data_IF_881088574653
#
_entry.id   IF_881088574653
#
_cell.length_a   1.000
_cell.length_b   1.000
_cell.length_c   1.000
_cell.angle_alpha   90.00
_cell.angle_beta   90.00
_cell.angle_gamma   90.00
#
_symmetry.space_group_name_H-M   'P 1'
#
loop_
_entity.id
_entity.type
_entity.pdbx_description
1 polymer ?
#
# COMPACT_ATOMS: atom_id res chain seq x y z
N UNK A 1 -43.75 23.51 31.65
CA UNK A 1 -42.77 24.11 31.61
C UNK A 1 -42.25 24.67 29.77
N UNK A 2 -43.15 26.23 30.26
CA UNK A 2 -42.83 26.88 28.68
C UNK A 2 -41.03 26.97 28.48
N UNK A 3 -40.35 26.62 27.47
CA UNK A 3 -39.00 27.09 27.05
C UNK A 3 -39.29 28.68 26.86
N UNK A 4 -38.22 29.00 27.12
CA UNK A 4 -37.61 30.52 27.17
C UNK A 4 -36.93 30.61 25.95
N UNK A 5 -37.77 30.88 24.89
CA UNK A 5 -37.20 31.05 23.45
C UNK A 5 -36.70 32.31 23.29
N UNK A 6 -36.06 33.49 24.41
CA UNK A 6 -35.35 34.39 24.21
C UNK A 6 -34.10 34.12 24.97
N UNK A 7 -33.40 33.00 25.42
CA UNK A 7 -32.76 32.61 26.13
C UNK A 7 -31.86 32.19 24.56
N UNK A 8 -29.97 32.46 24.71
CA UNK A 8 -29.17 32.14 23.82
C UNK A 8 -29.34 30.57 23.55
N UNK A 9 -28.96 29.67 22.47
CA UNK A 9 -29.19 28.53 22.12
C UNK A 9 -27.76 28.14 23.07
N UNK A 10 -27.60 27.33 23.63
CA UNK A 10 -26.14 26.80 24.27
C UNK A 10 -25.95 25.39 23.48
N UNK A 11 -25.25 25.07 22.91
CA UNK A 11 -24.75 23.93 22.25
C UNK A 11 -23.96 23.15 23.49
N UNK A 12 -24.77 22.19 23.91
CA UNK A 12 -23.69 21.47 25.26
C UNK A 12 -23.03 20.77 23.90
N UNK A 13 -22.18 20.50 23.44
CA UNK A 13 -21.20 19.86 22.95
C UNK A 13 -20.57 19.15 24.01
N UNK A 14 -21.16 17.95 24.08
CA UNK A 14 -20.18 16.93 24.91
C UNK A 14 -18.98 16.41 23.87
N UNK A 15 -17.50 17.05 24.19
CA UNK A 15 -16.38 16.84 23.65
C UNK A 15 -15.42 15.69 24.67
N UNK A 16 -16.13 15.27 25.28
CA UNK A 16 -15.60 13.95 26.10
C UNK A 16 -15.72 12.82 25.18
N UNK A 17 -15.58 12.91 24.15
CA UNK A 17 -15.45 11.52 23.45
C UNK A 17 -13.78 11.08 23.93
N UNK A 18 -14.41 9.77 24.48
CA UNK A 18 -12.61 9.10 24.93
C UNK A 18 -12.22 9.16 23.60
N UNK A 19 -11.14 9.54 23.29
CA UNK A 19 -10.64 9.95 22.04
C UNK A 19 -9.25 7.95 22.83
N UNK A 20 -9.89 7.03 22.17
CA UNK A 20 -9.03 5.99 21.96
C UNK A 20 -7.59 6.37 21.62
N UNK A 21 -7.23 5.96 22.54
CA UNK A 21 -5.23 6.70 22.23
C UNK A 21 -5.09 5.54 21.30
N UNK A 22 -5.12 6.14 19.57
CA UNK A 22 -4.57 5.27 18.72
C UNK A 22 -3.22 4.61 18.95
N UNK A 23 -2.99 3.59 19.15
CA UNK A 23 -1.21 2.64 19.37
C UNK A 23 -0.82 2.71 18.15
N UNK A 24 0.09 3.66 17.86
CA UNK A 24 0.55 4.01 16.44
C UNK A 24 1.87 3.36 16.59
N UNK A 25 2.42 3.00 17.94
CA UNK A 25 3.92 2.78 18.20
C UNK A 25 4.17 1.33 17.55
N UNK A 26 5.21 1.24 17.20
CA UNK A 26 6.51 0.83 15.69
C UNK A 26 7.39 0.01 16.10
N UNK A 27 7.95 -0.95 16.38
CA UNK A 27 9.28 -1.27 16.96
C UNK A 27 10.04 -1.87 15.67
N UNK A 28 11.36 -1.27 16.08
CA UNK A 28 12.52 -2.05 15.30
C UNK A 28 12.24 -3.23 14.88
N UNK A 29 12.50 -3.48 13.57
CA UNK A 29 12.72 -5.18 13.02
C UNK A 29 14.04 -5.66 12.74
N UNK A 30 14.31 -6.59 13.17
CA UNK A 30 15.64 -7.20 12.15
C UNK A 30 14.99 -7.92 10.87
N UNK A 31 16.17 -7.73 9.99
CA UNK A 31 15.78 -8.41 8.62
C UNK A 31 16.31 -9.63 8.53
N UNK A 32 15.65 -10.87 7.90
CA UNK A 32 16.19 -12.44 8.33
C UNK A 32 17.95 -12.32 8.38
N UNK A 33 18.39 -13.29 8.64
CA UNK A 33 19.84 -13.99 9.09
C UNK A 33 20.20 -14.12 7.09
N UNK A 34 21.57 -13.40 7.34
CA UNK A 34 21.65 -13.75 6.22
C UNK A 34 21.15 -12.58 4.87
N UNK A 35 20.54 -11.45 5.28
CA UNK A 35 19.89 -10.56 4.40
C UNK A 35 20.99 -9.91 3.80
N UNK A 36 21.08 -9.82 2.21
CA UNK A 36 22.15 -9.04 1.46
C UNK A 36 21.00 -8.50 0.30
N UNK A 37 21.59 -6.83 0.64
CA UNK A 37 21.00 -6.39 -0.30
C UNK A 37 21.13 -6.67 -1.82
N UNK A 38 20.41 -6.21 -2.93
CA UNK A 38 20.61 -7.03 -4.49
C UNK A 38 20.42 -5.99 -5.46
N UNK A 39 21.27 -5.48 -6.27
CA UNK A 39 20.85 -5.27 -7.39
C UNK A 39 20.53 -5.62 -8.75
N UNK A 40 20.40 -6.99 -8.51
CA UNK A 40 20.17 -7.72 -10.03
C UNK A 40 19.15 -9.14 -9.11
N UNK A 41 18.37 -9.04 -9.69
CA UNK A 41 17.95 -10.83 -9.42
C UNK A 41 16.75 -10.93 -10.80
N UNK A 42 17.24 -12.60 -11.38
CA UNK A 42 15.83 -13.02 -12.40
C UNK A 42 14.26 -12.49 -12.54
N UNK A 43 13.95 -13.14 -10.90
CA UNK A 43 12.48 -12.61 -10.66
C UNK A 43 12.34 -11.01 -10.65
N UNK A 44 13.32 -10.02 -10.52
CA UNK A 44 12.59 -8.71 -10.18
C UNK A 44 13.46 -8.13 -11.64
N UNK A 45 14.08 -8.87 -12.77
CA UNK A 45 14.30 -8.24 -14.01
C UNK A 45 12.91 -8.92 -14.90
N UNK A 46 12.16 -10.16 -14.93
CA UNK A 46 11.03 -10.30 -15.19
C UNK A 46 9.90 -9.55 -15.17
N UNK A 47 10.08 -8.95 -13.74
CA UNK A 47 9.16 -7.78 -13.62
C UNK A 47 9.68 -6.16 -14.00
N UNK A 48 10.36 -6.39 -14.89
CA UNK A 48 11.29 -4.95 -15.69
C UNK A 48 11.37 -4.01 -14.48
N UNK A 49 12.48 -4.59 -13.33
CA UNK A 49 13.19 -4.02 -12.41
C UNK A 49 14.10 -3.15 -13.18
N UNK A 50 14.65 -1.76 -13.00
CA UNK A 50 15.68 -1.20 -13.51
C UNK A 50 16.36 -0.72 -12.64
N UNK A 51 17.93 -0.29 -12.85
CA UNK A 51 18.66 -0.26 -11.79
C UNK A 51 17.99 1.02 -10.87
N UNK A 52 17.32 1.89 -11.47
CA UNK A 52 16.97 2.99 -10.05
C UNK A 52 15.62 2.46 -9.56
N UNK A 53 15.03 1.59 -9.68
CA UNK A 53 14.30 0.73 -8.76
C UNK A 53 15.19 -0.18 -7.99
N UNK A 54 16.22 -0.66 -8.20
CA UNK A 54 17.30 -0.68 -7.21
C UNK A 54 17.55 0.08 -6.29
N UNK A 55 18.06 0.83 -6.83
CA UNK A 55 18.64 1.65 -6.01
C UNK A 55 17.55 2.86 -5.14
N UNK A 56 16.76 2.77 -5.23
CA UNK A 56 15.15 3.33 -4.80
C UNK A 56 14.55 2.55 -3.47
N UNK A 57 14.38 1.34 -3.82
CA UNK A 57 13.29 0.83 -3.01
C UNK A 57 14.57 -0.28 -2.41
N UNK A 58 15.08 -1.00 -1.33
CA UNK A 58 16.02 -1.48 -0.54
C UNK A 58 15.58 -3.01 -0.83
N UNK A 59 15.94 -3.78 -1.61
CA UNK A 59 15.29 -5.28 -2.17
C UNK A 59 16.28 -6.24 -1.50
N UNK A 60 16.85 -7.15 -0.97
CA UNK A 60 17.43 -7.96 -1.11
C UNK A 60 17.33 -9.63 -0.84
N UNK A 61 18.08 -10.31 -0.33
CA UNK A 61 18.30 -12.04 -0.79
C UNK A 61 18.79 -12.78 0.16
N UNK A 62 18.42 -13.49 0.93
CA UNK A 62 19.10 -14.34 2.32
C UNK A 62 20.16 -15.60 1.05
N UNK A 63 19.65 -16.23 0.31
CA UNK A 63 20.08 -17.16 -0.40
C UNK A 63 20.40 -18.26 -0.04
N UNK A 64 20.63 -19.45 -0.44
CA UNK A 64 20.69 -20.84 0.20
C UNK A 64 20.81 -20.93 1.73
N UNK A 65 21.94 -19.68 2.56
CA UNK A 65 22.02 -19.87 3.89
C UNK A 65 21.08 -19.44 4.51
N UNK A 66 19.92 -18.82 4.68
CA UNK A 66 18.77 -19.01 5.46
C UNK A 66 18.01 -19.76 4.15
N UNK A 67 17.35 -21.32 5.04
CA UNK A 67 16.71 -22.43 4.17
C UNK A 67 15.30 -21.75 4.16
N UNK A 68 14.71 -21.04 4.97
CA UNK A 68 13.75 -20.18 5.20
C UNK A 68 13.34 -19.28 3.99
N UNK A 69 14.26 -18.24 3.83
CA UNK A 69 14.08 -17.64 2.87
C UNK A 69 14.75 -17.52 1.58
N UNK A 70 15.43 -19.04 1.24
CA UNK A 70 16.46 -19.05 -0.16
C UNK A 70 15.77 -19.10 -1.43
N UNK A 71 14.42 -18.74 -1.72
CA UNK A 71 13.72 -18.96 -2.64
C UNK A 71 13.10 -17.39 -2.79
N UNK A 72 13.12 -16.63 -1.88
CA UNK A 72 12.38 -15.09 -1.74
C UNK A 72 13.32 -13.92 -2.12
N UNK A 73 12.75 -12.63 -2.71
CA UNK A 73 13.68 -11.71 -2.32
C UNK A 73 12.38 -11.09 -1.58
N UNK A 74 13.37 -10.26 -0.46
CA UNK A 74 12.88 -9.48 0.90
C UNK A 74 13.02 -7.76 0.40
N UNK A 75 12.02 -7.89 0.67
CA UNK A 75 11.50 -5.78 0.69
C UNK A 75 11.60 -5.33 2.39
N UNK A 76 12.14 -4.78 2.91
CA UNK A 76 12.69 -3.64 3.90
C UNK A 76 11.25 -2.74 3.77
N UNK A 77 10.51 -2.60 4.61
CA UNK A 77 9.68 -1.55 5.38
C UNK A 77 10.11 -0.88 6.29
N UNK A 78 10.04 0.83 5.85
CA UNK A 78 10.76 1.71 6.26
C UNK A 78 9.87 2.58 7.38
N UNK A 79 10.07 2.80 7.94
CA UNK A 79 8.79 4.33 8.89
C UNK A 79 10.43 5.11 9.64
N UNK A 80 10.10 6.14 9.06
CA UNK A 80 10.82 7.52 10.05
C UNK A 80 12.56 6.83 10.08
N UNK A 81 13.14 6.48 8.99
CA UNK A 81 14.12 5.72 8.13
C UNK A 81 14.79 4.31 9.39
N UNK A 82 13.87 3.84 9.82
CA UNK A 82 13.79 2.61 11.00
C UNK A 82 13.33 0.90 10.18
N UNK A 83 14.02 0.09 10.10
CA UNK A 83 13.63 -0.85 9.25
C UNK A 83 12.09 -1.36 10.53
N UNK A 84 10.86 -1.58 10.16
CA UNK A 84 9.76 -2.15 11.00
C UNK A 84 8.93 -3.09 10.20
N UNK A 85 9.49 -3.65 9.57
CA UNK A 85 9.17 -4.74 8.83
C UNK A 85 10.19 -4.99 7.78
N UNK A 86 9.48 -6.22 7.39
CA UNK A 86 9.89 -6.88 5.52
C UNK A 86 8.71 -7.88 5.31
N UNK A 87 8.52 -7.17 3.79
CA UNK A 87 7.74 -8.42 2.80
C UNK A 87 8.73 -9.15 2.26
N UNK A 88 8.34 -10.92 2.60
CA UNK A 88 9.38 -11.84 1.64
C UNK A 88 8.28 -12.13 0.72
N UNK A 89 8.50 -12.10 -0.84
CA UNK A 89 7.99 -12.39 -1.79
C UNK A 89 8.63 -13.48 -2.19
N UNK A 90 8.11 -14.74 -2.63
CA UNK A 90 8.89 -16.10 -3.37
C UNK A 90 8.55 -16.35 -4.84
N UNK A 91 9.73 -16.44 -5.15
CA UNK A 91 9.90 -16.07 -6.44
C UNK A 91 9.18 -16.96 -7.77
N UNK A 92 8.29 -18.06 -7.22
CA UNK A 92 7.84 -19.45 -7.89
C UNK A 92 6.76 -18.52 -8.55
N UNK A 93 6.20 -18.88 -9.57
CA UNK A 93 4.54 -18.20 -9.82
C UNK A 93 4.02 -19.39 -9.41
N UNK A 94 2.57 -18.13 -9.10
CA UNK A 94 1.70 -18.72 -8.23
C UNK A 94 0.84 -19.79 -8.91
N UNK A 95 0.94 -20.91 -10.12
CA UNK A 95 0.64 -22.01 -10.30
C UNK A 95 1.60 -23.24 -9.79
N UNK A 96 2.99 -22.68 -9.52
CA UNK A 96 3.78 -23.53 -9.05
C UNK A 96 3.84 -24.12 -7.20
N UNK A 97 3.47 -22.70 -6.90
CA UNK A 97 3.30 -22.59 -5.58
C UNK A 97 2.32 -23.82 -5.02
N UNK A 98 0.85 -23.42 -5.95
CA UNK A 98 -0.43 -24.18 -5.43
C UNK A 98 -0.31 -25.53 -6.11
N UNK A 99 0.27 -25.70 -7.31
CA UNK A 99 0.74 -27.16 -7.38
C UNK A 99 1.59 -28.01 -6.33
N UNK A 100 3.08 -27.56 -5.78
CA UNK A 100 3.43 -27.95 -4.53
C UNK A 100 2.04 -27.95 -3.42
N UNK A 101 2.01 -27.07 -3.05
CA UNK A 101 0.93 -27.21 -1.71
C UNK A 101 -0.23 -28.29 -1.84
N UNK A 102 -0.26 -28.07 -3.04
CA UNK A 102 -1.30 -29.62 -3.15
C UNK A 102 -0.63 -31.27 -2.79
N UNK A 103 0.62 -31.05 -3.70
CA UNK A 103 1.29 -31.89 -3.34
C UNK A 103 1.81 -32.51 -1.68
N UNK A 104 2.50 -31.46 -1.08
CA UNK A 104 2.86 -30.90 0.11
C UNK A 104 1.77 -31.24 1.38
N UNK A 105 0.61 -31.50 1.01
CA UNK A 105 -0.61 -31.45 2.15
C UNK A 105 -0.45 -33.31 2.09
N UNK A 106 -0.36 -33.66 1.10
CA UNK A 106 -0.22 -35.81 0.97
C UNK A 106 0.41 -35.99 1.60
N UNK A 107 1.84 -35.12 1.19
CA UNK A 107 3.05 -36.20 1.52
C UNK A 107 3.70 -35.22 3.01
N UNK A 108 2.92 -34.81 3.85
CA UNK A 108 3.22 -34.26 4.79
C UNK A 108 4.46 -33.04 5.16
N UNK A 109 4.64 -32.58 4.05
CA UNK A 109 5.95 -31.38 3.64
C UNK A 109 5.42 -30.12 3.78
N UNK A 110 6.03 -29.24 4.45
CA UNK A 110 5.89 -28.18 4.30
C UNK A 110 5.42 -27.15 3.07
N UNK A 111 3.90 -26.33 3.73
CA UNK A 111 3.49 -25.15 2.46
C UNK A 111 4.54 -24.56 2.33
N UNK A 112 4.66 -24.42 0.76
CA UNK A 112 5.50 -22.72 0.68
C UNK A 112 3.91 -21.25 0.84
N UNK A 113 4.87 -20.05 1.62
CA UNK A 113 3.65 -19.15 1.01
C UNK A 113 4.13 -18.41 -0.09
N UNK A 114 3.39 -17.70 -0.81
CA UNK A 114 3.02 -16.19 -1.97
C UNK A 114 4.16 -15.48 -1.15
N UNK A 115 3.62 -15.11 -0.10
CA UNK A 115 4.09 -14.00 0.65
C UNK A 115 4.44 -14.36 2.04
N UNK A 116 5.35 -13.91 2.88
CA UNK A 116 6.28 -14.44 4.42
C UNK A 116 6.59 -13.05 4.95
N UNK A 117 5.50 -12.05 5.97
CA UNK A 117 6.39 -11.15 6.28
C UNK A 117 6.48 -11.43 7.31
N UNK A 118 7.24 -9.94 7.96
CA UNK A 118 7.66 -10.24 9.44
C UNK A 118 6.71 -10.37 10.66
N UNK A 119 6.63 -10.62 11.84
CA UNK A 119 5.69 -10.60 12.82
C UNK A 119 5.95 -9.34 13.77
N UNK A 120 6.53 -8.96 13.97
CA UNK A 120 6.94 -7.85 15.24
C UNK A 120 6.20 -6.70 15.14
N UNK A 121 5.34 -6.17 14.30
CA UNK A 121 4.17 -5.48 13.95
C UNK A 121 3.44 -5.99 13.16
N UNK A 122 2.30 -5.45 13.87
CA UNK A 122 1.11 -5.48 12.86
C UNK A 122 1.34 -4.88 11.45
N UNK A 123 0.85 -5.42 10.40
CA UNK A 123 1.27 -4.94 8.94
C UNK A 123 -0.32 -3.81 8.69
N UNK A 124 -1.23 -3.41 9.73
CA UNK A 124 -1.96 -2.46 9.51
C UNK A 124 -1.54 -0.92 10.05
N UNK A 125 -0.69 -1.24 11.25
CA UNK A 125 0.15 0.28 11.42
C UNK A 125 1.10 0.68 10.36
N UNK A 126 1.46 -0.29 9.44
CA UNK A 126 2.97 0.17 8.12
C UNK A 126 2.23 0.47 7.23
N UNK A 127 2.72 1.40 6.51
CA UNK A 127 3.00 2.27 5.32
C UNK A 127 3.96 1.44 4.81
N UNK A 128 3.83 0.87 3.49
CA UNK A 128 5.09 0.75 2.46
C UNK A 128 5.77 1.97 1.60
N UNK A 129 7.30 2.50 1.90
CA UNK A 129 7.32 3.38 0.78
C UNK A 129 6.58 4.87 1.66
N UNK A 130 6.49 4.27 3.35
CA UNK A 130 6.47 6.09 3.92
C UNK A 130 7.18 6.56 3.67
N UNK A 131 8.56 6.62 3.77
CA UNK A 131 9.35 7.42 4.29
C UNK A 131 9.23 8.36 2.58
N UNK A 132 8.91 8.20 1.82
CA UNK A 132 9.04 9.14 0.44
C UNK A 132 7.91 10.16 0.72
N UNK A 133 6.99 10.10 1.29
CA UNK A 133 6.12 11.28 1.88
C UNK A 133 7.20 12.17 2.77
N UNK A 134 7.45 13.19 2.12
CA UNK A 134 8.36 14.64 2.85
C UNK A 134 6.87 15.33 3.63
N UNK A 135 7.54 15.59 4.87
CA UNK A 135 6.31 16.54 5.58
C UNK A 135 6.42 17.81 4.72
N UNK A 136 5.12 18.42 4.62
CA UNK A 136 5.39 19.64 4.44
C UNK A 136 5.36 20.08 2.81
N UNK A 137 6.28 19.30 1.99
CA UNK A 137 6.39 19.25 0.78
C UNK A 137 5.68 17.87 -0.42
N UNK A 138 5.42 16.68 0.21
CA UNK A 138 4.41 15.86 -0.13
C UNK A 138 2.69 15.98 0.16
N UNK A 139 2.18 16.66 -1.12
CA UNK A 139 0.72 16.86 -0.83
C UNK A 139 -0.21 15.45 -1.24
N UNK A 140 0.00 15.08 -1.55
CA UNK A 140 -0.60 13.95 -2.62
C UNK A 140 0.43 12.95 -2.47
N UNK A 141 -0.46 11.84 -2.05
CA UNK A 141 -0.27 10.35 -2.50
C UNK A 141 -1.37 9.50 -3.12
N UNK A 142 -0.84 8.16 -3.79
CA UNK A 142 -0.94 7.71 -4.48
C UNK A 142 -1.36 5.96 -3.82
N UNK A 143 -2.65 5.74 -3.02
CA UNK A 143 -2.28 4.36 -2.01
C UNK A 143 -2.44 2.99 -3.10
N UNK A 144 -1.96 2.67 -3.07
CA UNK A 144 -2.49 0.89 -3.45
C UNK A 144 -2.31 -0.21 -2.77
N UNK A 145 -2.60 -1.46 -3.13
CA UNK A 145 -2.47 -2.45 -2.25
C UNK A 145 -1.42 -3.01 -2.05
N UNK A 146 -0.73 -3.00 -2.69
CA UNK A 146 0.59 -4.07 -2.44
C UNK A 146 1.86 -3.02 -2.94
N UNK A 147 3.25 -3.92 -2.76
CA UNK A 147 4.45 -3.08 -2.96
C UNK A 147 5.26 -3.13 -4.14
N UNK A 148 4.35 -4.30 -4.98
CA UNK A 148 4.37 -4.25 -6.96
C UNK A 148 3.76 -2.75 -7.30
N UNK A 149 3.03 -2.97 -6.93
CA UNK A 149 1.81 -1.53 -7.11
C UNK A 149 2.36 -0.43 -7.36
N UNK A 150 3.48 0.24 -6.03
CA UNK A 150 4.05 0.81 -5.63
C UNK A 150 5.06 1.23 -6.47
N UNK A 151 6.22 0.44 -6.52
CA UNK A 151 7.31 0.12 -7.33
C UNK A 151 6.99 0.82 -9.21
N UNK A 152 5.87 0.09 -9.19
CA UNK A 152 5.32 0.27 -10.98
C UNK A 152 5.11 1.74 -11.52
N UNK A 153 4.02 1.92 -10.42
CA UNK A 153 3.58 3.37 -10.37
C UNK A 153 4.98 4.70 -10.00
N UNK A 154 5.63 4.25 -9.05
CA UNK A 154 7.25 5.31 -8.86
C UNK A 154 7.78 5.16 -10.06
N UNK A 155 7.78 4.17 -10.91
CA UNK A 155 8.78 4.44 -11.79
C UNK A 155 8.21 4.68 -13.33
N UNK A 156 6.64 4.08 -13.50
CA UNK A 156 6.15 4.55 -14.74
C UNK A 156 5.53 5.65 -15.34
N UNK A 157 5.88 6.37 -13.40
CA UNK A 157 5.27 8.02 -13.17
C UNK A 157 6.41 9.01 -12.65
N UNK A 158 7.82 8.55 -12.98
CA UNK A 158 9.03 8.99 -12.41
C UNK A 158 8.66 9.58 -11.45
N UNK A 159 8.44 9.22 -10.67
CA UNK A 159 8.08 9.58 -8.85
C UNK A 159 9.70 9.34 -7.86
N UNK A 160 11.05 8.96 -8.41
CA UNK A 160 11.76 8.28 -7.80
C UNK A 160 12.29 10.16 -6.86
N UNK A 161 12.58 11.41 -7.54
CA UNK A 161 12.66 12.42 -7.39
C UNK A 161 11.43 13.46 -7.30
N UNK A 162 10.34 13.07 -7.19
CA UNK A 162 8.98 13.84 -7.57
C UNK A 162 8.48 13.80 -5.35
N UNK A 163 8.55 15.23 -5.18
CA UNK A 163 8.37 15.96 -3.94
C UNK A 163 6.93 15.79 -3.73
N UNK A 164 6.06 16.24 -4.39
CA UNK A 164 4.73 16.34 -4.46
C UNK A 164 3.79 15.23 -4.11
N UNK A 165 4.40 14.42 -4.87
CA UNK A 165 3.70 12.95 -5.20
C UNK A 165 4.19 11.61 -5.21
N UNK A 166 3.68 10.70 -4.36
CA UNK A 166 4.18 9.83 -3.82
C UNK A 166 3.71 8.59 -3.72
N UNK A 167 3.68 7.49 -3.88
CA UNK A 167 3.24 5.85 -4.32
C UNK A 167 3.21 5.42 -3.08
N UNK A 168 2.13 5.05 -2.33
CA UNK A 168 2.19 3.96 -1.31
C UNK A 168 1.51 2.93 -0.70
N UNK A 169 2.11 1.94 -0.26
CA UNK A 169 0.88 0.74 0.41
C UNK A 169 0.53 0.41 1.22
N UNK A 170 -1.28 -0.08 1.48
CA UNK A 170 -1.45 -0.71 2.88
C UNK A 170 -1.43 -1.80 3.27
N UNK A 171 -0.73 -2.65 2.75
CA UNK A 171 -0.29 -4.27 2.68
C UNK A 171 -1.68 -4.78 2.21
N UNK A 172 -2.63 -4.23 1.85
CA UNK A 172 -4.02 -4.86 1.45
C UNK A 172 -5.23 -4.12 0.88
N UNK A 173 -6.59 -3.99 0.66
CA UNK A 173 -7.53 -3.87 0.56
C UNK A 173 -8.19 -2.69 1.41
N UNK A 174 -7.45 -2.17 2.72
CA UNK A 174 -8.28 -1.41 3.50
C UNK A 174 -7.54 -0.41 4.14
N UNK A 175 -7.32 1.06 4.48
CA UNK A 175 -6.57 1.46 5.19
C UNK A 175 -7.24 1.80 6.74
N UNK A 176 -6.60 1.48 7.51
CA UNK A 176 -6.57 1.18 9.15
C UNK A 176 -6.48 2.70 9.34
N UNK A 177 -6.73 2.65 11.04
CA UNK A 177 -7.29 4.40 11.17
C UNK A 177 -5.60 4.89 11.74
N UNK A 178 -4.86 3.69 12.16
CA UNK A 178 -3.50 4.02 12.11
C UNK A 178 -2.83 5.15 11.35
N UNK A 179 -2.71 4.47 10.03
CA UNK A 179 -2.71 4.51 8.47
C UNK A 179 -2.68 5.83 8.02
N UNK A 180 -4.06 6.20 8.65
CA UNK A 180 -5.16 7.21 7.98
C UNK A 180 -4.18 8.11 8.74
N UNK A 181 -4.20 8.02 9.98
CA UNK A 181 -3.15 8.90 10.83
C UNK A 181 -1.82 9.71 10.49
N UNK A 182 -1.57 8.22 10.31
CA UNK A 182 -0.10 8.64 9.73
C UNK A 182 0.28 9.52 8.61
N UNK A 183 -1.17 9.24 7.40
CA UNK A 183 -0.92 10.39 5.95
C UNK A 183 -1.09 11.64 6.81
N UNK A 184 -2.35 11.52 7.84
CA UNK A 184 -2.53 13.53 8.33
C UNK A 184 -1.22 14.20 9.19
N UNK A 185 -0.56 13.30 9.74
CA UNK A 185 0.90 13.67 10.45
C UNK A 185 1.42 14.23 9.47
N UNK A 186 1.69 13.66 8.27
CA UNK A 186 3.02 13.74 7.07
C UNK A 186 2.19 15.05 6.66
N UNK A 187 1.09 15.31 6.59
CA UNK A 187 0.52 16.94 6.15
C UNK A 187 -0.53 16.36 4.59
N UNK A 188 -0.48 15.13 4.34
CA UNK A 188 -0.98 14.86 3.28
C UNK A 188 -2.25 15.59 2.78
N UNK A 189 -2.94 15.92 1.83
CA UNK A 189 -3.87 16.68 1.79
C UNK A 189 -4.98 15.85 0.34
N UNK A 190 -4.01 15.29 -0.67
CA UNK A 190 -4.79 14.95 -1.92
C UNK A 190 -4.69 13.15 -1.78
N UNK A 191 -5.55 11.95 -1.38
CA UNK A 191 -5.28 10.68 -1.84
C UNK A 191 -6.05 10.18 -2.92
N UNK A 192 -5.07 9.40 -3.86
CA UNK A 192 -5.47 9.01 -5.08
C UNK A 192 -5.63 7.82 -4.92
N UNK A 193 -6.65 6.88 -4.67
CA UNK A 193 -7.07 5.68 -4.45
C UNK A 193 -6.94 4.84 -5.84
N UNK A 194 -5.50 3.96 -5.34
CA UNK A 194 -5.19 3.11 -7.31
C UNK A 194 -5.70 1.74 -6.22
N UNK A 195 -6.51 1.49 -6.06
CA UNK A 195 -6.50 -0.41 -6.09
C UNK A 195 -6.54 -1.03 -7.29
N UNK A 196 -6.65 -2.49 -7.39
CA UNK A 196 -6.81 -3.16 -8.25
C UNK A 196 -7.90 -3.24 -9.12
N UNK A 197 -8.54 -3.26 -9.99
CA UNK A 197 -9.32 -3.55 -10.94
C UNK A 197 -10.91 -4.28 -10.55
N UNK A 198 -10.29 -5.57 -9.84
CA UNK A 198 -11.19 -5.97 -8.96
C UNK A 198 -11.84 -5.84 -7.54
N UNK A 199 -11.29 -4.49 -7.04
CA UNK A 199 -11.38 -4.48 -5.97
C UNK A 199 -12.81 -3.01 -5.58
N UNK A 200 -13.43 -3.18 -6.07
CA UNK A 200 -14.58 -2.03 -6.71
C UNK A 200 -15.02 -1.96 -4.80
N UNK A 201 -15.92 -2.68 -4.31
CA UNK A 201 -16.37 -2.35 -2.76
C UNK A 201 -15.23 -2.04 -2.19
N UNK A 202 -13.79 -2.34 -2.46
CA UNK A 202 -12.68 -1.87 -1.09
C UNK A 202 -12.73 -0.52 -1.65
N UNK A 203 -12.50 -0.12 -2.52
CA UNK A 203 -12.55 1.55 -3.42
C UNK A 203 -13.52 1.96 -2.43
N UNK A 204 -14.66 1.56 -2.52
CA UNK A 204 -16.27 2.61 -2.00
C UNK A 204 -15.71 2.73 -0.54
N UNK A 205 -15.15 1.60 0.33
CA UNK A 205 -14.76 1.87 1.43
C UNK A 205 -13.96 2.93 2.22
N UNK A 206 -12.76 2.53 1.27
CA UNK A 206 -11.69 3.39 1.54
C UNK A 206 -12.02 4.63 1.00
N UNK A 207 -12.62 5.16 -0.17
CA UNK A 207 -13.04 6.38 -0.06
C UNK A 207 -13.87 6.98 0.84
N UNK A 208 -15.06 6.52 1.26
CA UNK A 208 -15.79 7.16 2.35
C UNK A 208 -15.10 7.04 3.73
N UNK A 209 -14.03 6.43 3.80
CA UNK A 209 -13.37 6.82 5.12
C UNK A 209 -12.27 7.73 5.10
N UNK A 210 -11.68 7.53 3.69
CA UNK A 210 -10.36 8.93 3.65
C UNK A 210 -11.48 10.55 3.28
N UNK A 211 -12.75 10.21 2.73
CA UNK A 211 -13.64 11.82 2.47
C UNK A 211 -13.46 13.00 3.56
N UNK A 212 -13.59 12.76 4.91
CA UNK A 212 -13.76 13.23 5.97
C UNK A 212 -12.27 14.51 6.18
N UNK A 213 -11.06 14.14 5.37
CA UNK A 213 -10.23 14.17 6.27
C UNK A 213 -8.92 14.63 4.85
N UNK A 214 -9.36 14.33 3.48
CA UNK A 214 -8.76 14.40 2.44
C UNK A 214 -9.63 14.93 1.13
N UNK A 215 -9.15 15.20 0.16
CA UNK A 215 -9.34 15.65 -0.74
C UNK A 215 -9.40 14.16 -1.47
N UNK A 216 -10.10 13.61 -1.99
CA UNK A 216 -10.03 12.19 -2.50
C UNK A 216 -10.50 12.40 -3.95
N UNK A 217 -9.34 10.96 -4.63
CA UNK A 217 -9.86 10.98 -6.23
C UNK A 217 -9.68 9.05 -5.89
N UNK A 218 -9.94 8.62 -7.31
CA UNK A 218 -9.76 7.45 -7.68
C UNK A 218 -9.22 7.17 -9.21
N UNK A 219 -8.18 6.43 -9.15
CA UNK A 219 -7.64 6.03 -9.97
C UNK A 219 -7.91 4.72 -10.50
N UNK A 220 -9.06 4.70 -11.71
CA UNK A 220 -9.98 3.52 -11.85
C UNK A 220 -9.48 2.35 -12.98
N UNK A 221 -8.48 1.43 -12.98
CA UNK A 221 -8.21 0.48 -14.28
C UNK A 221 -9.64 -0.38 -14.94
N UNK A 222 -9.96 0.38 -15.62
CA UNK A 222 -10.47 -0.46 -17.23
C UNK A 222 -10.59 -1.74 -17.32
N UNK A 223 -9.40 -2.43 -17.11
CA UNK A 223 -9.67 -3.64 -17.07
C UNK A 223 -8.91 -4.74 -15.41
N UNK A 224 -10.59 -5.12 -15.01
CA UNK A 224 -10.34 -5.59 -13.77
C UNK A 224 -9.58 -6.48 -13.87
N UNK A 225 -8.99 -7.30 -14.67
CA UNK A 225 -8.07 -8.47 -14.59
C UNK A 225 -6.14 -7.92 -14.52
N UNK A 226 -6.15 -6.74 -14.56
CA UNK A 226 -4.56 -6.30 -14.76
C UNK A 226 -4.25 -5.49 -13.36
N UNK A 227 -3.21 -5.63 -12.50
CA UNK A 227 -2.74 -4.35 -11.80
C UNK A 227 -1.50 -3.49 -12.02
N UNK A 228 -1.08 -2.42 -11.61
CA UNK A 228 -0.37 -1.89 -12.12
C UNK A 228 1.00 -2.18 -12.54
N UNK A 229 1.05 -2.92 -12.40
CA UNK A 229 2.73 -4.10 -12.83
C UNK A 229 2.19 -4.20 -13.84
N UNK A 230 1.08 -5.11 -14.60
CA UNK A 230 1.13 -5.38 -15.67
C UNK A 230 0.56 -4.32 -16.85
N UNK A 231 0.49 -3.40 -16.49
CA UNK A 231 -0.28 -2.16 -16.95
C UNK A 231 0.90 -1.11 -18.11
N UNK A 232 0.81 -0.96 -19.44
CA UNK A 232 1.86 0.14 -20.17
C UNK A 232 2.19 1.26 -19.67
N UNK A 233 2.98 2.00 -19.19
CA UNK A 233 3.48 3.33 -19.17
C UNK A 233 2.07 4.44 -19.58
N UNK A 234 2.31 4.71 -21.15
CA UNK A 234 1.49 5.53 -21.53
C UNK A 234 0.11 5.67 -20.74
N UNK A 235 -0.84 4.06 -20.71
CA UNK A 235 -1.68 3.80 -19.93
C UNK A 235 -1.92 4.84 -18.43
N UNK A 236 -1.22 4.42 -18.10
CA UNK A 236 -0.71 4.99 -16.31
C UNK A 236 -0.97 6.14 -16.33
N UNK A 237 0.03 6.68 -17.17
CA UNK A 237 0.11 8.38 -17.04
C UNK A 237 -1.32 8.74 -17.85
N UNK A 238 -2.03 8.37 -19.04
CA UNK A 238 -3.40 8.39 -19.50
C UNK A 238 -4.32 8.51 -18.26
N UNK A 239 -4.57 7.78 -17.13
CA UNK A 239 -5.24 7.46 -15.97
C UNK A 239 -4.55 8.71 -15.33
N UNK A 240 -3.60 8.67 -14.34
CA UNK A 240 -3.25 9.41 -13.11
C UNK A 240 -3.27 11.29 -14.07
N UNK A 241 -2.80 11.39 -15.25
CA UNK A 241 -2.91 12.54 -15.86
C UNK A 241 -4.58 13.67 -16.31
N UNK A 242 -4.99 12.77 -16.85
CA UNK A 242 -6.61 13.30 -17.54
C UNK A 242 -7.67 12.29 -17.44
N UNK A 243 -7.31 10.90 -16.37
CA UNK A 243 -8.51 10.30 -16.23
C UNK A 243 -9.27 9.82 -14.52
N UNK A 244 -8.27 10.85 -13.61
CA UNK A 244 -8.85 10.53 -12.17
C UNK A 244 -10.44 10.61 -12.36
N UNK A 245 -11.05 9.95 -11.25
CA UNK A 245 -12.38 10.28 -11.10
C UNK A 245 -12.86 10.71 -9.27
N UNK A 246 -13.51 11.73 -9.86
CA UNK A 246 -14.40 11.95 -8.31
C UNK A 246 -14.96 10.32 -7.54
N UNK A 247 -14.84 10.81 -6.69
CA UNK A 247 -15.97 9.63 -5.37
C UNK A 247 -17.43 9.64 -6.22
N UNK A 248 -18.07 10.66 -6.68
CA UNK A 248 -19.17 10.53 -7.51
C UNK A 248 -19.22 9.30 -8.57
N UNK A 249 -18.20 10.27 -9.52
CA UNK A 249 -18.02 9.91 -10.76
C UNK A 249 -17.67 8.30 -10.69
N UNK A 250 -16.74 7.77 -10.19
CA UNK A 250 -16.50 6.21 -9.73
C UNK A 250 -17.57 5.35 -9.52
N UNK A 251 -18.83 6.40 -8.75
CA UNK A 251 -19.90 5.46 -8.07
C UNK A 251 -20.85 5.16 -9.52
N UNK A 252 -20.77 6.43 -10.24
CA UNK A 252 -21.92 6.22 -11.42
C UNK A 252 -20.98 5.43 -12.15
N UNK A 253 -19.89 5.33 -12.56
CA UNK A 253 -19.27 4.29 -13.88
C UNK A 253 -19.37 2.67 -13.41
N UNK A 254 -19.67 2.47 -11.96
CA UNK A 254 -19.60 1.07 -11.58
C UNK A 254 -20.88 0.46 -11.67
N UNK A 255 -21.62 1.19 -11.56
CA UNK A 255 -23.63 1.43 -11.61
C UNK A 255 -23.76 1.23 -13.35
N UNK A 256 -23.34 1.59 -14.39
CA UNK A 256 -23.02 1.48 -15.86
C UNK A 256 -22.65 0.46 -16.17
N UNK A 257 -21.70 -0.54 -16.09
CA UNK A 257 -21.01 -1.29 -16.00
C UNK A 257 -21.87 -2.62 -15.41
N UNK A 258 -23.13 -2.46 -14.88
CA UNK A 258 -24.05 -4.24 -14.55
C UNK A 258 -25.08 -4.09 -15.66
#
# INVERSE_FOLDING_TARGET
ATADLDAPLELHLNLEREVEELDDEVHETCLPDFYKRTFRHPYLQERSFTFDDYEYFPVGVTGKLNPRFADYVIFPVEDNHTIVGYVARHTWPKKEIDAHNRKAKHNGEYKILRYRNSTDNDFSKLLYNYDSIRPDETDTVILTEGIFDVIALTRKLELYDNTHIAAIATFGKKISDVQLYKLQCKGVKVVVVGYDGDAVEAVKHTVDRLKPYFEVLVADIADAKKDWDEMEADKIYETFAYRLLTPIEYKLSKVQEK
#
